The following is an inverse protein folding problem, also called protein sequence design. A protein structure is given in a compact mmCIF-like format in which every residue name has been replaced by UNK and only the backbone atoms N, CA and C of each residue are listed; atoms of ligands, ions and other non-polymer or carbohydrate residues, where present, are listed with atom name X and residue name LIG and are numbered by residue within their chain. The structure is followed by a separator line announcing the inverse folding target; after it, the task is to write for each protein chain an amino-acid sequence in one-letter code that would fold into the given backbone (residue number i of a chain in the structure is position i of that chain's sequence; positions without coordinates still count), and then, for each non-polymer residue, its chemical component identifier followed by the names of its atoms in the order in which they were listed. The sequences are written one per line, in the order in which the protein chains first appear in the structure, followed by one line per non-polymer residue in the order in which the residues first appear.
data_IF_682625116232
#
_entry.id   IF_682625116232
#
_cell.length_a   1.000
_cell.length_b   1.000
_cell.length_c   1.000
_cell.angle_alpha   90.00
_cell.angle_beta   90.00
_cell.angle_gamma   90.00
#
_symmetry.space_group_name_H-M   'P 1'
#
loop_
_entity.id
_entity.type
_entity.pdbx_description
1 polymer ?
#
# COMPACT_ATOMS: atom_id res chain seq x y z
N UNK A 1 -12.01 -17.01 16.65
CA UNK A 1 -10.85 -17.32 16.47
C UNK A 1 -10.76 -16.45 15.21
N UNK A 2 -10.06 -15.53 15.41
CA UNK A 2 -9.30 -15.33 14.17
C UNK A 2 -8.34 -15.18 13.72
N UNK A 3 -8.85 -15.75 11.78
CA UNK A 3 -7.76 -16.58 11.54
C UNK A 3 -6.81 -15.54 10.02
N UNK A 4 -6.10 -15.11 10.26
CA UNK A 4 -5.16 -14.29 9.43
C UNK A 4 -4.58 -15.42 8.36
N UNK A 5 -5.13 -15.02 6.88
CA UNK A 5 -4.38 -15.92 5.51
C UNK A 5 -2.41 -15.83 5.52
N UNK A 6 -2.35 -17.38 5.34
CA UNK A 6 -0.79 -17.39 5.40
C UNK A 6 0.08 -16.42 4.23
N UNK A 7 -0.68 -16.16 3.13
CA UNK A 7 -0.37 -15.36 2.20
C UNK A 7 -0.35 -13.54 2.75
N UNK A 8 -0.77 -13.37 3.93
CA UNK A 8 0.07 -11.56 4.66
C UNK A 8 0.47 -12.29 5.40
N UNK A 9 1.74 -13.44 6.08
CA UNK A 9 2.76 -13.48 6.74
C UNK A 9 3.73 -13.28 6.31
N UNK A 10 4.04 -12.50 6.06
CA UNK A 10 5.70 -11.83 5.26
C UNK A 10 6.31 -10.55 5.64
N UNK A 11 7.61 -10.52 5.42
CA UNK A 11 7.85 -8.87 5.17
C UNK A 11 8.00 -8.90 6.76
N UNK A 12 8.67 -9.73 7.87
CA UNK A 12 9.31 -9.86 9.06
C UNK A 12 10.73 -9.39 9.65
N UNK A 13 11.14 -9.06 10.25
CA UNK A 13 12.31 -8.63 10.55
C UNK A 13 12.40 -9.49 12.29
N UNK A 14 13.67 -8.86 12.63
CA UNK A 14 13.84 -9.97 14.44
C UNK A 14 14.85 -8.50 14.68
N UNK A 15 14.00 -8.02 15.83
CA UNK A 15 14.49 -6.27 16.30
C UNK A 15 14.76 -7.17 17.92
N UNK A 16 15.61 -6.65 18.58
CA UNK A 16 15.63 -6.70 20.39
C UNK A 16 15.64 -5.10 20.78
N UNK A 17 14.40 -5.19 21.50
CA UNK A 17 13.53 -4.51 22.44
C UNK A 17 14.45 -4.55 23.71
N UNK A 18 15.23 -3.62 24.77
CA UNK A 18 15.72 -4.31 26.19
C UNK A 18 16.68 -5.87 25.79
N UNK A 19 16.24 -6.84 26.72
CA UNK A 19 16.42 -8.03 26.49
C UNK A 19 15.48 -9.49 26.20
N UNK A 20 14.70 -8.48 25.34
CA UNK A 20 13.43 -9.64 24.56
C UNK A 20 13.83 -9.21 22.82
N UNK A 21 13.57 -10.70 22.43
CA UNK A 21 13.58 -10.27 20.86
C UNK A 21 12.28 -10.49 20.02
N UNK A 22 11.77 -9.73 19.60
CA UNK A 22 10.40 -9.22 18.91
C UNK A 22 10.66 -9.39 17.42
N UNK A 23 9.43 -9.83 17.05
CA UNK A 23 9.40 -10.27 15.43
C UNK A 23 8.08 -9.26 15.33
N UNK A 24 8.83 -8.05 14.05
CA UNK A 24 7.67 -7.23 13.68
C UNK A 24 7.85 -6.82 11.95
N UNK A 25 6.96 -6.53 11.83
CA UNK A 25 7.12 -5.99 10.26
C UNK A 25 8.09 -5.12 10.01
N UNK A 26 8.65 -5.40 8.94
CA UNK A 26 9.89 -4.00 8.52
C UNK A 26 9.39 -2.85 7.71
N UNK A 27 10.25 -1.90 7.33
CA UNK A 27 9.33 -0.67 6.83
C UNK A 27 8.58 -0.65 5.89
N UNK A 28 8.96 -1.87 4.89
CA UNK A 28 8.05 -1.69 3.60
C UNK A 28 6.89 -2.38 4.15
N UNK A 29 6.60 -3.53 4.69
CA UNK A 29 5.71 -4.20 5.13
C UNK A 29 4.72 -3.32 5.68
N UNK A 30 5.00 -2.58 6.86
CA UNK A 30 4.38 -1.36 7.30
C UNK A 30 3.88 -0.66 6.47
N UNK A 31 4.30 0.08 5.51
CA UNK A 31 3.59 0.48 4.36
C UNK A 31 2.47 0.14 4.06
N UNK A 32 2.42 -1.43 3.67
CA UNK A 32 1.68 -2.35 3.16
C UNK A 32 0.23 -2.11 3.85
N UNK A 33 0.52 -2.66 5.13
CA UNK A 33 -0.59 -2.61 6.28
C UNK A 33 -1.02 -1.62 6.30
N UNK A 34 -0.53 -0.42 6.95
CA UNK A 34 -0.73 1.12 6.86
C UNK A 34 -1.87 1.00 5.84
N UNK A 35 -1.71 0.97 4.47
CA UNK A 35 -2.87 1.21 3.41
C UNK A 35 -3.68 0.53 3.67
N UNK A 36 -3.88 -0.54 3.78
CA UNK A 36 -4.85 -1.63 4.23
C UNK A 36 -5.49 -1.54 5.05
N UNK A 37 -5.45 -1.26 6.62
CA UNK A 37 -5.87 -0.73 8.10
C UNK A 37 -5.42 0.33 8.78
N UNK A 38 -5.46 1.88 7.85
CA UNK A 38 -5.54 3.13 7.88
C UNK A 38 -5.59 3.86 9.29
N UNK A 39 -6.65 3.33 9.80
CA UNK A 39 -6.76 4.14 10.81
C UNK A 39 -6.07 4.51 11.84
N UNK A 40 -4.87 3.43 12.39
CA UNK A 40 -4.44 3.97 12.93
C UNK A 40 -3.33 5.06 13.15
N UNK A 41 -3.31 5.47 11.56
CA UNK A 41 -2.81 6.66 11.10
C UNK A 41 -3.34 7.90 11.03
N UNK A 42 -4.21 8.11 11.08
CA UNK A 42 -5.09 9.21 10.92
C UNK A 42 -6.01 8.69 9.02
N UNK A 43 -6.09 7.61 8.86
CA UNK A 43 -6.94 7.17 7.94
C UNK A 43 -6.33 6.96 6.11
N UNK A 44 -6.70 6.81 4.94
CA UNK A 44 -6.08 6.99 4.00
C UNK A 44 -5.42 8.35 3.49
N UNK A 45 -5.77 9.49 4.09
CA UNK A 45 -5.23 10.41 3.59
C UNK A 45 -3.58 10.48 4.49
N UNK A 46 -3.76 10.64 5.60
CA UNK A 46 -2.04 10.06 6.25
C UNK A 46 -1.30 9.13 6.49
N UNK A 47 -1.88 8.34 5.59
CA UNK A 47 -1.46 6.69 5.10
C UNK A 47 -0.38 7.27 3.87
N UNK A 48 -1.43 7.84 2.67
CA UNK A 48 -0.61 8.35 1.56
C UNK A 48 0.15 9.34 1.36
N UNK A 49 0.09 10.04 2.84
CA UNK A 49 0.60 11.61 2.93
C UNK A 49 2.43 10.57 3.25
N UNK A 50 2.43 9.91 4.39
CA UNK A 50 3.59 8.82 5.16
C UNK A 50 4.04 8.16 3.75
N UNK A 51 3.54 7.55 2.83
CA UNK A 51 3.82 6.65 1.57
C UNK A 51 4.81 7.86 0.86
N UNK A 52 3.98 8.92 0.40
CA UNK A 52 5.07 9.32 -0.48
C UNK A 52 6.00 9.84 -0.06
N UNK A 53 5.97 10.55 1.22
CA UNK A 53 7.36 11.05 1.55
C UNK A 53 8.22 10.33 1.99
N UNK A 54 8.16 8.66 2.50
CA UNK A 54 8.86 7.58 2.30
C UNK A 54 9.59 7.34 1.53
N UNK A 55 8.53 7.15 0.62
CA UNK A 55 8.84 7.01 -0.69
C UNK A 55 10.12 7.80 -1.73
N UNK A 56 9.48 8.98 -1.73
CA UNK A 56 10.93 9.90 -2.08
C UNK A 56 12.28 10.12 -1.36
N UNK A 57 12.41 10.19 -0.24
CA UNK A 57 13.61 10.23 0.15
C UNK A 57 14.22 9.09 0.62
N UNK A 58 14.28 8.03 -0.57
CA UNK A 58 14.60 6.61 -0.76
C UNK A 58 15.07 5.60 0.63
N UNK A 59 14.58 5.95 1.94
CA UNK A 59 14.45 5.32 2.81
C UNK A 59 14.28 3.80 3.02
N UNK A 60 13.62 3.77 1.83
CA UNK A 60 12.29 2.73 1.92
C UNK A 60 13.43 2.16 0.68
N UNK A 61 13.00 0.37 0.94
CA UNK A 61 13.77 -0.12 -0.33
C UNK A 61 12.06 0.05 -1.13
N UNK A 62 12.14 0.32 -2.60
CA UNK A 62 10.90 0.95 -3.14
C UNK A 62 10.96 -0.55 -4.10
N UNK A 63 11.73 -1.27 -4.70
CA UNK A 63 11.65 -2.58 -5.26
C UNK A 63 10.98 -3.73 -4.18
N UNK A 64 11.37 -3.62 -3.02
CA UNK A 64 10.80 -4.51 -1.93
C UNK A 64 9.59 -4.29 -1.61
N UNK A 65 8.68 -2.88 -1.63
CA UNK A 65 8.03 -2.44 -1.20
C UNK A 65 6.96 -2.77 -1.86
N UNK A 66 7.20 -2.86 -3.62
CA UNK A 66 6.15 -3.37 -4.93
C UNK A 66 6.45 -4.72 -4.59
N UNK A 67 7.34 -5.38 -4.62
CA UNK A 67 7.09 -6.55 -4.04
C UNK A 67 5.85 -7.57 -3.03
N UNK A 68 6.13 -6.50 -2.34
CA UNK A 68 5.10 -6.92 -0.79
C UNK A 68 3.81 -6.25 -1.54
N UNK A 69 3.56 -4.81 -2.01
CA UNK A 69 2.22 -4.83 -2.53
C UNK A 69 1.70 -5.77 -3.23
N UNK A 70 2.63 -6.28 -4.62
CA UNK A 70 1.85 -7.04 -5.46
C UNK A 70 1.58 -8.35 -4.87
N UNK A 71 2.36 -8.54 -3.84
CA UNK A 71 2.05 -9.93 -3.46
C UNK A 71 0.97 -10.12 -2.22
N UNK A 72 0.32 -8.43 -1.85
CA UNK A 72 -0.54 -8.67 -0.92
C UNK A 72 -2.19 -8.85 -1.24
N UNK A 73 -2.93 -10.18 -0.82
CA UNK A 73 -4.30 -10.06 -1.34
C UNK A 73 -5.28 -9.24 -1.75
N UNK A 74 -5.64 -8.45 -0.88
CA UNK A 74 -6.43 -7.40 -0.73
C UNK A 74 -6.02 -6.21 -2.42
N UNK A 75 -6.31 -6.35 -3.30
CA UNK A 75 -6.76 -5.46 -4.48
C UNK A 75 -6.94 -4.30 -4.53
N UNK A 76 -7.69 -3.80 -3.56
CA UNK A 76 -7.98 -2.03 -3.37
C UNK A 76 -6.60 -1.21 -2.67
N UNK A 77 -5.76 -2.15 -2.02
CA UNK A 77 -4.50 -1.87 -1.46
C UNK A 77 -3.91 -1.73 -2.45
N UNK A 78 -3.46 -2.55 -2.99
CA UNK A 78 -2.81 -2.50 -4.17
C UNK A 78 -2.93 -1.06 -5.58
N UNK A 79 -4.06 -1.06 -5.41
CA UNK A 79 -4.24 -0.03 -6.73
C UNK A 79 -3.98 1.59 -5.87
N UNK A 80 -4.11 1.52 -4.66
CA UNK A 80 -3.80 2.80 -3.62
C UNK A 80 -2.80 2.54 -3.38
N UNK A 81 -1.89 1.94 -3.12
CA UNK A 81 -0.35 1.84 -3.09
C UNK A 81 0.34 2.13 -4.12
N UNK A 82 -0.16 1.61 -5.40
CA UNK A 82 0.26 2.31 -6.59
C UNK A 82 -0.04 3.81 -7.38
N UNK A 83 -1.34 4.13 -6.74
CA UNK A 83 -1.49 5.50 -7.23
C UNK A 83 -0.53 6.34 -6.26
N UNK A 84 -0.36 5.99 -5.27
CA UNK A 84 0.40 7.09 -4.43
C UNK A 84 1.78 6.98 -4.85
N UNK A 85 2.38 5.67 -5.09
CA UNK A 85 3.48 5.84 -5.59
C UNK A 85 3.96 6.62 -6.96
N UNK A 86 2.96 6.35 -8.09
CA UNK A 86 2.94 7.21 -8.97
C UNK A 86 2.81 8.65 -8.43
N UNK A 87 2.10 9.39 -7.65
CA UNK A 87 2.06 10.39 -7.53
C UNK A 87 3.43 10.56 -6.54
N UNK A 88 4.12 9.44 -6.15
CA UNK A 88 5.38 9.85 -5.58
C UNK A 88 6.88 10.74 -6.80
N UNK A 89 6.14 10.22 -8.23
CA UNK A 89 6.77 10.32 -9.05
C UNK A 89 8.02 9.08 -9.49
N UNK A 90 7.59 7.85 -9.10
CA UNK A 90 8.17 6.71 -9.52
C UNK A 90 7.42 6.36 -11.19
N UNK A 91 8.51 5.87 -12.22
CA UNK A 91 8.14 5.64 -13.74
C UNK A 91 7.12 3.85 -13.60
N UNK A 92 6.55 4.54 -15.16
CA UNK A 92 5.83 3.25 -15.48
C UNK A 92 6.78 2.24 -15.25
N UNK A 93 7.97 2.15 -16.09
CA UNK A 93 8.60 0.93 -15.60
C UNK A 93 9.06 0.04 -14.58
N UNK A 94 9.30 1.20 -12.82
CA UNK A 94 9.41 0.44 -11.72
C UNK A 94 8.05 0.00 -11.81
N UNK A 95 6.74 0.47 -11.95
CA UNK A 95 5.40 0.25 -11.17
C UNK A 95 5.10 -1.23 -12.24
N UNK A 96 5.58 -1.21 -13.33
CA UNK A 96 5.17 -2.28 -14.37
C UNK A 96 4.59 -3.89 -13.58
N UNK A 97 5.09 -4.13 -12.41
CA UNK A 97 4.43 -5.53 -11.88
C UNK A 97 2.94 -5.27 -11.13
N UNK A 98 3.14 -3.87 -10.38
CA UNK A 98 2.21 -3.63 -9.25
C UNK A 98 0.87 -3.12 -10.29
N UNK A 99 0.89 -2.45 -11.96
CA UNK A 99 0.53 -2.36 -12.54
C UNK A 99 -0.42 -3.38 -12.97
N UNK A 100 0.19 -4.46 -13.52
CA UNK A 100 -0.33 -5.86 -14.00
C UNK A 100 -0.93 -6.42 -13.06
N UNK A 101 -0.63 -6.44 -11.59
CA UNK A 101 -1.54 -7.15 -10.20
C UNK A 101 -3.01 -6.53 -10.24
N UNK A 102 -2.91 -5.28 -11.20
CA UNK A 102 -4.64 -4.51 -11.01
C UNK A 102 -5.24 -4.62 -12.13
N UNK A 103 -4.75 -4.77 -13.36
CA UNK A 103 -5.23 -4.28 -15.17
C UNK A 103 -6.65 -4.79 -14.98
N UNK A 104 -7.25 -5.97 -14.36
CA UNK A 104 -8.48 -6.59 -14.99
C UNK A 104 -9.21 -6.58 -13.56
N UNK A 105 -9.34 -5.69 -12.88
CA UNK A 105 -10.23 -5.57 -11.65
C UNK A 105 -11.21 -4.27 -11.66
N UNK A 106 -12.18 -4.47 -10.67
CA UNK A 106 -13.02 -3.56 -10.90
C UNK A 106 -12.87 -2.33 -10.56
N UNK A 107 -13.82 -0.89 -10.49
CA UNK A 107 -13.12 0.17 -9.92
C UNK A 107 -13.36 0.46 -8.32
N UNK A 108 -12.32 0.79 -7.68
CA UNK A 108 -12.73 0.89 -6.31
C UNK A 108 -12.46 2.58 -6.14
N UNK A 109 -13.06 3.09 -4.92
CA UNK A 109 -12.93 4.23 -4.49
C UNK A 109 -11.34 5.01 -3.77
N UNK A 110 -10.89 6.11 -3.83
CA UNK A 110 -9.58 6.28 -3.68
C UNK A 110 -9.86 6.12 -2.38
N UNK A 111 -10.33 6.89 -1.52
CA UNK A 111 -10.80 7.11 -0.07
C UNK A 111 -12.12 6.70 -0.10
N UNK A 112 -12.43 5.91 1.37
CA UNK A 112 -13.85 5.22 1.55
C UNK A 112 -14.61 6.52 1.48
N UNK A 113 -16.33 5.55 0.74
CA UNK A 113 -17.18 6.81 0.64
C UNK A 113 -18.48 6.10 -0.14
N UNK A 114 -19.44 6.75 0.63
CA UNK A 114 -20.76 6.13 0.26
C UNK A 114 -21.16 6.50 -1.43
N UNK A 115 -20.45 7.59 -1.69
CA UNK A 115 -20.73 8.12 -3.32
C UNK A 115 -19.44 7.74 -4.19
N UNK A 116 -19.61 7.58 -5.41
CA UNK A 116 -18.66 6.92 -6.30
C UNK A 116 -18.31 8.17 -7.02
N UNK A 117 -18.71 9.19 -6.48
CA UNK A 117 -18.17 10.46 -7.93
C UNK A 117 -16.77 10.72 -7.90
N UNK A 118 -16.19 11.10 -8.67
CA UNK A 118 -14.53 11.81 -8.68
C UNK A 118 -14.30 11.35 -10.18
N UNK A 119 -12.98 11.53 -10.67
CA UNK A 119 -11.88 11.32 -11.81
C UNK A 119 -11.80 10.09 -11.85
N UNK A 120 -11.86 9.24 -12.80
CA UNK A 120 -11.65 7.63 -13.14
C UNK A 120 -10.63 8.00 -13.29
N UNK A 121 -9.06 7.27 -12.25
CA UNK A 121 -8.21 6.90 -13.09
C UNK A 121 -8.06 5.17 -13.23
N UNK A 122 -8.18 4.79 -14.85
CA UNK A 122 -8.41 3.75 -15.38
C UNK A 122 -6.78 2.83 -15.81
N UNK A 123 -5.46 3.34 -15.36
CA UNK A 123 -4.60 2.92 -14.68
C UNK A 123 -4.34 2.34 -13.37
N UNK A 124 -4.63 2.79 -12.42
CA UNK A 124 -5.07 1.92 -11.35
C UNK A 124 -6.27 1.51 -10.94
N UNK A 125 -7.55 1.68 -11.83
CA UNK A 125 -8.84 1.39 -11.31
C UNK A 125 -9.02 2.25 -10.32
N UNK A 126 -9.30 3.60 -9.96
CA UNK A 126 -9.42 4.61 -8.79
C UNK A 126 -10.46 5.24 -9.03
N UNK A 127 -10.88 6.07 -8.40
CA UNK A 127 -12.02 6.76 -8.55
C UNK A 127 -11.39 7.79 -7.67
N UNK A 128 -10.79 8.83 -7.61
CA UNK A 128 -9.80 9.77 -7.58
C UNK A 128 -11.05 10.99 -6.72
N UNK A 129 -11.48 10.52 -5.74
CA UNK A 129 -12.69 11.24 -5.09
C UNK A 129 -11.82 12.06 -3.26
N UNK A 130 -12.47 13.04 -3.67
CA UNK A 130 -12.48 13.45 -2.29
C UNK A 130 -12.21 12.87 -0.69
N UNK A 131 -11.32 13.35 -0.06
CA UNK A 131 -11.10 12.28 1.25
C UNK A 131 -12.11 13.08 2.11
#
# INVERSE_FOLDING_TARGET
MIKISPRRMYGFEKIKIKDTEVIVSDKERTLVDMLYFSGPVGGLKGAFDILKEQAKDREIGVSKLIKYAVGFPNVSSRKRIGFALEQAGLSDKMLESLLKSVKKTSLVTLYPSKSRKGKINRKWMVIENVA
#
